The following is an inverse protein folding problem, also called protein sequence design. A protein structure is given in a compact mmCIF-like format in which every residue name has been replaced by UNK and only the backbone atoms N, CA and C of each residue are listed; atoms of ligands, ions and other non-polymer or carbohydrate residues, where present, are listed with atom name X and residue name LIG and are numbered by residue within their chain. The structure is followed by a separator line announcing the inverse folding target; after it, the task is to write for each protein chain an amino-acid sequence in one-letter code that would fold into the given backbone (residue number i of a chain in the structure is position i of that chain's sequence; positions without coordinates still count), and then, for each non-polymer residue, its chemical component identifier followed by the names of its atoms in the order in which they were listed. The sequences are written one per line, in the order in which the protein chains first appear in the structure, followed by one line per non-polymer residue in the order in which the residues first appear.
data_IF_174005491144
#
_entry.id   IF_174005491144
#
_cell.length_a   1.000
_cell.length_b   1.000
_cell.length_c   1.000
_cell.angle_alpha   90.00
_cell.angle_beta   90.00
_cell.angle_gamma   90.00
#
_symmetry.space_group_name_H-M   'P 1'
#
loop_
_entity.id
_entity.type
_entity.pdbx_description
1 polymer ?
#
# COMPACT_ATOMS: atom_id res chain seq x y z
N UNK A 1 -42.78 4.40 70.53
CA UNK A 1 -41.76 4.86 69.42
C UNK A 1 -41.99 6.81 69.66
N UNK A 2 -40.78 7.25 70.21
CA UNK A 2 -40.69 8.74 70.43
C UNK A 2 -40.91 9.56 68.79
N UNK A 3 -41.61 10.34 69.39
CA UNK A 3 -42.09 11.22 68.12
C UNK A 3 -41.14 12.08 67.36
N UNK A 4 -40.12 12.64 67.78
CA UNK A 4 -39.06 12.57 67.35
C UNK A 4 -38.53 11.50 66.10
N UNK A 5 -38.14 10.73 66.98
CA UNK A 5 -38.13 9.18 65.94
C UNK A 5 -38.76 8.76 64.74
N UNK A 6 -39.99 9.15 64.97
CA UNK A 6 -41.10 9.33 63.82
C UNK A 6 -40.86 10.05 62.56
N UNK A 7 -40.69 11.51 63.15
CA UNK A 7 -40.32 12.31 61.95
C UNK A 7 -38.56 11.86 61.08
N UNK A 8 -38.04 11.75 62.09
CA UNK A 8 -36.03 11.57 61.18
C UNK A 8 -36.69 10.70 60.47
N UNK A 9 -37.33 9.41 60.89
CA UNK A 9 -37.66 7.86 59.97
C UNK A 9 -38.02 8.60 58.86
N UNK A 10 -39.24 9.21 59.00
CA UNK A 10 -40.06 9.79 58.22
C UNK A 10 -39.39 11.06 56.74
N UNK A 11 -38.37 11.91 57.14
CA UNK A 11 -37.30 12.66 56.74
C UNK A 11 -36.26 11.44 56.08
N UNK A 12 -35.95 10.41 56.76
CA UNK A 12 -34.99 9.53 56.15
C UNK A 12 -35.67 8.75 54.90
N UNK A 13 -37.35 8.52 54.48
CA UNK A 13 -37.66 7.56 53.89
C UNK A 13 -38.01 8.59 52.64
N UNK A 14 -38.52 10.06 53.10
CA UNK A 14 -38.45 10.91 52.06
C UNK A 14 -36.91 11.16 50.97
N UNK A 15 -35.78 11.23 51.76
CA UNK A 15 -34.49 11.47 51.69
C UNK A 15 -33.81 10.19 50.61
N UNK A 16 -34.18 8.78 50.84
CA UNK A 16 -34.11 7.67 50.21
C UNK A 16 -35.25 7.63 49.02
N UNK A 17 -36.22 8.25 49.34
CA UNK A 17 -37.32 7.88 48.01
C UNK A 17 -37.31 8.95 47.13
N UNK A 18 -35.48 10.07 47.60
CA UNK A 18 -35.42 11.06 46.09
C UNK A 18 -34.39 10.81 45.58
N UNK A 19 -32.99 10.33 46.72
CA UNK A 19 -31.96 10.07 46.15
C UNK A 19 -31.77 8.31 45.61
N UNK A 20 -32.39 7.68 46.04
CA UNK A 20 -32.16 6.19 44.95
C UNK A 20 -32.49 6.61 43.51
N UNK A 21 -33.82 6.69 43.62
CA UNK A 21 -33.79 7.62 42.32
C UNK A 21 -33.21 8.40 40.80
N UNK A 22 -32.82 9.48 42.11
CA UNK A 22 -31.67 10.42 41.14
C UNK A 22 -30.73 9.61 41.24
N UNK A 23 -29.78 8.65 42.10
CA UNK A 23 -28.93 8.23 41.68
C UNK A 23 -28.87 7.08 40.57
N UNK A 24 -30.06 6.45 40.38
CA UNK A 24 -30.59 5.41 39.32
C UNK A 24 -30.49 6.05 38.02
N UNK A 25 -30.77 7.66 38.05
CA UNK A 25 -30.77 8.40 36.69
C UNK A 25 -29.70 8.35 36.45
N UNK A 26 -29.29 8.91 37.22
CA UNK A 26 -27.33 10.10 36.94
C UNK A 26 -26.49 8.58 36.30
N UNK A 27 -27.42 7.22 37.15
CA UNK A 27 -26.25 6.46 36.78
C UNK A 27 -26.39 5.54 35.21
N UNK A 28 -27.61 5.73 34.98
CA UNK A 28 -28.22 5.61 33.53
C UNK A 28 -27.78 6.46 32.76
N UNK A 29 -27.69 7.87 32.88
CA UNK A 29 -27.23 8.99 32.14
C UNK A 29 -25.92 8.49 31.81
N UNK A 30 -25.05 8.63 32.91
CA UNK A 30 -23.14 7.90 32.63
C UNK A 30 -23.32 7.01 31.97
N UNK A 31 -24.29 5.97 31.60
CA UNK A 31 -23.71 4.98 30.60
C UNK A 31 -24.56 5.01 29.61
N UNK A 32 -24.92 6.35 29.38
CA UNK A 32 -25.39 6.41 27.92
C UNK A 32 -24.37 7.35 27.42
N UNK A 33 -23.48 6.32 27.05
CA UNK A 33 -21.96 7.19 26.49
C UNK A 33 -22.47 7.11 25.12
N UNK A 34 -22.24 8.32 24.15
CA UNK A 34 -22.55 9.20 23.44
C UNK A 34 -22.51 8.28 22.28
N UNK A 35 -23.17 7.76 21.63
CA UNK A 35 -23.15 6.95 20.03
C UNK A 35 -23.30 8.30 18.88
N UNK A 36 -22.54 9.28 19.45
CA UNK A 36 -22.65 10.59 18.50
C UNK A 36 -21.38 10.48 18.21
N UNK A 37 -20.77 10.66 16.63
CA UNK A 37 -19.68 10.18 15.74
C UNK A 37 -18.71 11.87 15.99
N UNK A 38 -17.74 11.20 16.55
CA UNK A 38 -16.50 12.43 16.55
C UNK A 38 -17.04 13.26 15.65
N UNK A 39 -16.63 14.77 15.72
CA UNK A 39 -16.27 15.54 14.78
C UNK A 39 -15.12 16.51 15.17
N UNK A 40 -14.14 16.32 14.24
CA UNK A 40 -13.15 17.30 14.01
C UNK A 40 -12.85 18.71 12.83
N UNK A 41 -12.65 19.75 13.35
CA UNK A 41 -12.27 20.72 12.69
C UNK A 41 -10.59 20.34 11.78
N UNK A 42 -9.89 19.58 12.30
CA UNK A 42 -8.25 19.59 12.24
C UNK A 42 -7.59 18.37 12.93
N UNK A 43 -6.82 17.19 12.66
CA UNK A 43 -6.42 16.25 13.21
C UNK A 43 -4.75 16.12 13.03
N UNK A 44 -4.01 16.84 13.92
CA UNK A 44 -2.76 16.67 14.23
C UNK A 44 -2.38 15.08 14.70
N UNK A 45 -2.23 14.32 14.16
CA UNK A 45 -1.74 12.63 14.17
C UNK A 45 -0.37 12.32 13.09
N UNK A 46 0.26 10.83 13.64
CA UNK A 46 1.35 10.56 13.51
C UNK A 46 0.37 9.13 12.29
N UNK A 47 -0.42 8.95 12.87
CA UNK A 47 -1.42 7.73 12.39
C UNK A 47 -2.53 7.51 12.95
N UNK A 48 -3.54 7.07 11.40
CA UNK A 48 -4.64 7.02 11.56
C UNK A 48 -5.06 4.94 11.13
N UNK A 49 -6.05 4.68 11.96
CA UNK A 49 -6.29 3.24 11.91
C UNK A 49 -7.88 3.21 11.46
N UNK A 50 -8.22 2.55 10.07
CA UNK A 50 -9.10 2.60 9.75
C UNK A 50 -9.34 0.67 10.46
N UNK A 51 -10.35 -0.15 11.30
CA UNK A 51 -10.35 -1.47 11.87
C UNK A 51 -11.71 -1.20 11.40
N UNK A 52 -11.69 -2.81 11.60
CA UNK A 52 -13.02 -3.97 10.89
C UNK A 52 -13.56 -4.27 12.45
N UNK A 53 -14.58 -4.62 12.61
CA UNK A 53 -15.03 -5.08 13.95
C UNK A 53 -14.70 -6.03 14.85
N UNK A 54 -13.88 -6.68 13.90
CA UNK A 54 -12.87 -7.84 14.78
C UNK A 54 -11.88 -7.29 14.95
N UNK A 55 -11.49 -6.13 14.67
CA UNK A 55 -10.16 -5.58 14.97
C UNK A 55 -8.95 -5.53 14.27
N UNK A 56 -9.15 -6.25 13.06
CA UNK A 56 -8.12 -6.33 12.20
C UNK A 56 -8.00 -4.89 11.14
N UNK A 57 -6.91 -4.68 10.45
CA UNK A 57 -6.94 -3.19 10.02
C UNK A 57 -7.75 -3.76 8.87
N UNK A 58 -8.18 -2.45 7.86
CA UNK A 58 -8.84 -2.33 6.93
C UNK A 58 -7.88 -0.72 6.31
N UNK A 59 -7.68 0.11 6.80
CA UNK A 59 -6.89 0.91 6.23
C UNK A 59 -6.03 2.06 7.23
N UNK A 60 -4.71 2.05 6.92
CA UNK A 60 -3.72 2.94 7.73
C UNK A 60 -3.20 4.21 6.67
N UNK A 61 -3.32 5.38 7.87
CA UNK A 61 -3.15 5.90 7.06
C UNK A 61 -1.80 6.72 8.03
N UNK A 62 -0.43 6.97 7.82
CA UNK A 62 0.78 7.37 9.03
C UNK A 62 1.65 8.26 8.04
N UNK A 63 2.28 8.71 8.73
CA UNK A 63 3.92 9.30 8.54
C UNK A 63 4.82 8.25 8.43
N UNK A 64 6.23 9.14 8.04
CA UNK A 64 7.32 7.99 7.43
C UNK A 64 7.67 6.90 9.29
N UNK A 65 7.50 7.59 10.13
CA UNK A 65 8.36 6.73 11.25
C UNK A 65 7.07 5.65 11.89
N UNK A 66 6.06 5.81 11.64
CA UNK A 66 4.28 5.20 12.12
C UNK A 66 4.05 4.32 10.46
N UNK A 67 4.44 4.30 9.45
CA UNK A 67 4.11 3.29 8.71
C UNK A 67 4.89 2.24 8.59
N UNK A 68 3.58 1.26 8.44
CA UNK A 68 3.55 0.05 8.53
C UNK A 68 4.28 -1.00 7.23
N UNK A 69 4.61 -2.35 7.96
CA UNK A 69 5.84 -2.93 7.29
C UNK A 69 4.70 -3.92 6.63
N UNK A 70 4.66 -5.04 5.79
CA UNK A 70 3.74 -5.95 5.19
C UNK A 70 3.14 -6.36 6.31
N UNK A 71 2.19 -6.69 5.81
CA UNK A 71 1.32 -7.50 6.59
C UNK A 71 0.83 -8.86 5.91
N UNK A 72 0.26 -10.33 6.03
CA UNK A 72 -0.12 -11.64 5.64
C UNK A 72 -0.82 -11.94 6.48
N UNK A 73 -1.98 -11.79 6.74
CA UNK A 73 -3.12 -12.54 7.26
C UNK A 73 -2.51 -12.33 8.56
N UNK A 74 -2.66 -10.93 9.28
CA UNK A 74 -1.92 -10.49 10.73
C UNK A 74 -1.01 -10.92 10.57
N UNK A 75 0.17 -11.58 9.99
CA UNK A 75 1.59 -11.89 10.08
C UNK A 75 2.22 -11.23 9.30
N UNK A 76 3.14 -9.83 10.27
CA UNK A 76 4.33 -9.15 9.51
C UNK A 76 5.46 -10.50 8.48
N UNK A 77 5.22 -9.57 7.53
CA UNK A 77 6.59 -10.73 6.41
C UNK A 77 7.54 -9.61 5.60
N UNK A 78 8.38 -10.07 4.96
CA UNK A 78 9.49 -9.39 4.44
C UNK A 78 10.52 -8.33 5.25
N UNK A 79 9.76 -6.42 5.07
CA UNK A 79 10.65 -5.66 5.91
C UNK A 79 10.04 -5.25 6.63
N UNK A 80 10.60 -4.46 7.54
CA UNK A 80 10.10 -3.65 8.57
C UNK A 80 9.45 -2.38 8.21
N UNK A 81 8.17 -1.57 8.93
CA UNK A 81 7.80 -0.02 8.44
C UNK A 81 8.58 0.71 8.84
N UNK A 82 8.15 2.34 8.55
CA UNK A 82 9.24 3.32 9.09
C UNK A 82 9.61 3.67 7.53
N UNK A 83 9.27 3.62 6.23
CA UNK A 83 9.95 3.97 5.25
C UNK A 83 9.13 4.64 4.11
N UNK A 84 7.61 4.09 4.46
CA UNK A 84 6.97 4.22 3.28
C UNK A 84 5.75 5.41 4.01
N UNK A 85 5.80 6.75 4.06
CA UNK A 85 4.64 7.34 4.43
C UNK A 85 3.52 7.10 3.30
N UNK A 86 2.23 7.09 3.99
CA UNK A 86 0.96 7.17 3.20
C UNK A 86 -0.24 6.63 3.55
N UNK A 87 -0.56 5.78 2.49
CA UNK A 87 -2.04 5.05 2.64
C UNK A 87 -1.69 3.48 2.53
N UNK A 88 -1.86 2.66 3.46
CA UNK A 88 -1.55 1.33 3.07
C UNK A 88 -3.17 0.72 3.05
N UNK A 89 -3.33 -0.22 1.97
CA UNK A 89 -5.01 -1.38 2.42
C UNK A 89 -4.87 -2.63 2.50
N UNK A 90 -5.69 -3.14 3.40
CA UNK A 90 -5.81 -4.83 3.67
C UNK A 90 -7.04 -5.03 3.40
N UNK A 91 -7.12 -6.42 2.75
CA UNK A 91 -8.33 -7.41 2.19
C UNK A 91 -8.81 -7.96 3.42
N UNK A 92 -10.11 -8.39 3.35
CA UNK A 92 -11.19 -9.19 4.31
C UNK A 92 -9.83 -10.23 5.13
N UNK A 93 -9.07 -10.93 5.09
CA UNK A 93 -7.65 -11.96 5.76
C UNK A 93 -6.97 -10.77 6.29
N UNK A 94 -7.12 -10.03 6.23
CA UNK A 94 -6.06 -9.13 7.02
C UNK A 94 -4.30 -9.00 5.92
N UNK A 95 -4.45 -9.26 5.25
CA UNK A 95 -3.72 -9.15 3.80
C UNK A 95 -2.85 -7.77 3.52
N UNK A 96 -2.19 -6.80 3.63
CA UNK A 96 -1.93 -5.80 2.77
C UNK A 96 -1.83 -6.14 1.25
N UNK A 97 -2.94 -5.26 0.59
CA UNK A 97 -3.08 -5.19 -0.74
C UNK A 97 -2.67 -4.19 -1.45
N UNK A 98 -2.07 -3.36 -1.43
CA UNK A 98 -1.91 -2.22 -2.09
C UNK A 98 -1.80 -1.11 -1.23
N UNK A 99 -1.19 -0.19 -1.96
CA UNK A 99 -1.01 1.31 -1.21
C UNK A 99 -0.54 2.36 -2.00
N UNK A 100 -0.85 3.60 -1.23
CA UNK A 100 -0.22 5.27 -1.86
C UNK A 100 0.88 5.07 -0.87
N UNK A 101 2.00 5.47 -1.48
CA UNK A 101 3.35 6.00 -0.67
C UNK A 101 3.41 6.70 -1.14
N UNK A 102 4.45 8.17 -0.45
CA UNK A 102 5.04 8.83 -0.53
C UNK A 102 6.57 9.05 -0.40
N UNK A 103 7.43 9.79 -1.40
CA UNK A 103 9.07 10.05 -0.93
C UNK A 103 9.64 11.40 -1.59
N UNK A 104 10.17 12.03 -0.57
CA UNK A 104 10.61 12.80 -1.30
C UNK A 104 12.04 13.41 -0.26
N UNK A 105 13.13 13.49 -0.99
CA UNK A 105 14.53 14.53 -0.30
C UNK A 105 15.29 14.80 -0.69
N UNK A 106 16.06 16.21 -0.64
CA UNK A 106 16.84 17.08 -1.12
C UNK A 106 18.22 16.47 -0.05
N UNK A 107 19.03 16.43 -0.32
CA UNK A 107 20.46 16.18 0.30
C UNK A 107 21.10 18.12 0.33
N UNK A 108 22.19 17.91 1.15
CA UNK A 108 22.96 19.42 1.15
C UNK A 108 23.39 20.13 -0.20
N UNK A 109 24.37 19.05 -0.79
CA UNK A 109 24.73 18.94 -1.82
C UNK A 109 23.78 19.80 -3.25
N UNK A 110 22.71 19.60 -2.63
CA UNK A 110 21.40 19.96 -3.96
C UNK A 110 20.61 19.05 -4.91
N UNK A 111 21.31 17.81 -4.53
CA UNK A 111 20.92 16.00 -4.99
C UNK A 111 19.59 16.00 -4.31
N UNK A 112 18.87 15.70 -5.41
CA UNK A 112 17.28 15.03 -4.70
C UNK A 112 16.70 13.71 -5.39
N UNK A 113 15.89 13.66 -4.61
CA UNK A 113 15.05 12.27 -5.31
C UNK A 113 13.69 12.71 -4.80
N UNK A 114 12.30 11.81 -5.26
CA UNK A 114 11.18 12.22 -5.56
C UNK A 114 10.32 11.08 -5.94
N UNK A 115 9.33 10.56 -5.17
CA UNK A 115 8.92 9.27 -5.61
C UNK A 115 7.37 9.51 -4.96
N UNK A 116 6.08 8.80 -5.93
CA UNK A 116 4.85 8.65 -5.65
C UNK A 116 4.62 7.15 -6.05
N UNK A 117 4.20 6.46 -5.25
CA UNK A 117 3.37 4.78 -5.86
C UNK A 117 1.92 4.71 -5.49
N UNK A 118 1.17 4.57 -6.39
CA UNK A 118 -0.15 3.61 -6.27
C UNK A 118 -0.38 2.45 -6.42
N UNK A 119 -0.31 1.43 -5.79
CA UNK A 119 -0.27 0.44 -5.81
C UNK A 119 -1.77 -0.55 -5.88
N UNK A 120 -2.03 -1.85 -6.45
CA UNK A 120 -2.78 -2.66 -6.26
C UNK A 120 -2.25 -3.92 -6.74
N UNK A 121 -2.23 -5.18 -5.47
CA UNK A 121 -1.79 -6.28 -5.48
C UNK A 121 -2.85 -7.03 -6.02
N UNK A 122 -2.49 -8.31 -6.78
CA UNK A 122 -3.10 -9.41 -6.98
C UNK A 122 -3.39 -9.91 -5.73
N UNK A 123 -4.36 -11.18 -5.56
CA UNK A 123 -4.98 -11.86 -4.22
C UNK A 123 -3.47 -12.21 -3.96
N UNK A 124 -3.42 -12.26 -2.67
CA UNK A 124 -2.55 -13.65 -2.07
C UNK A 124 -0.83 -13.36 -2.80
N UNK A 125 -0.87 -12.34 -3.96
CA UNK A 125 0.64 -11.76 -5.03
C UNK A 125 0.89 -10.02 -4.28
N UNK A 126 1.47 -9.54 -5.36
CA UNK A 126 2.16 -8.51 -5.17
C UNK A 126 1.27 -7.61 -6.37
N UNK A 127 2.21 -6.46 -6.66
CA UNK A 127 1.36 -5.40 -7.48
C UNK A 127 1.41 -5.96 -8.77
N UNK A 128 -0.35 -5.75 -9.58
CA UNK A 128 -0.50 -5.54 -10.75
C UNK A 128 -0.72 -4.96 -11.73
N UNK A 129 -1.66 -3.56 -10.54
CA UNK A 129 -1.43 -2.72 -11.41
C UNK A 129 -0.69 -1.27 -10.55
N UNK A 130 0.17 -0.18 -11.28
CA UNK A 130 0.71 0.78 -10.42
C UNK A 130 0.91 2.38 -11.01
N UNK A 131 0.29 3.23 -11.01
CA UNK A 131 0.65 4.50 -11.04
C UNK A 131 2.13 5.03 -10.28
N UNK A 132 2.63 5.10 -10.62
CA UNK A 132 4.34 5.56 -10.27
C UNK A 132 4.82 7.04 -10.84
N UNK A 133 5.79 7.92 -9.96
CA UNK A 133 6.19 8.61 -9.75
C UNK A 133 7.46 8.29 -9.66
N UNK A 134 8.77 8.85 -10.53
CA UNK A 134 9.86 8.60 -9.83
C UNK A 134 10.96 9.86 -10.36
N UNK A 135 11.90 10.56 -9.94
CA UNK A 135 12.42 11.71 -10.13
C UNK A 135 13.85 11.97 -9.39
N UNK A 136 14.60 10.73 -10.03
CA UNK A 136 16.21 10.97 -9.73
C UNK A 136 17.02 12.22 -10.09
N UNK A 137 16.90 13.25 -9.74
CA UNK A 137 17.65 14.30 -10.10
C UNK A 137 17.78 15.00 -11.45
N UNK A 138 15.89 14.68 -11.70
CA UNK A 138 15.79 15.19 -12.82
C UNK A 138 15.74 13.97 -13.83
N UNK A 139 16.42 12.94 -13.22
CA UNK A 139 16.37 11.69 -14.28
C UNK A 139 14.73 11.36 -14.05
N UNK A 140 13.09 11.62 -14.65
CA UNK A 140 12.06 11.39 -14.27
C UNK A 140 11.52 10.38 -14.98
N UNK A 141 11.26 9.61 -14.53
CA UNK A 141 9.99 8.94 -15.15
C UNK A 141 8.49 8.74 -14.07
N UNK A 142 7.43 9.00 -15.16
CA UNK A 142 6.04 8.81 -14.59
C UNK A 142 5.15 7.52 -15.85
N UNK A 143 4.68 7.15 -15.04
CA UNK A 143 3.58 5.99 -15.76
C UNK A 143 2.77 5.24 -14.99
N UNK A 144 1.82 4.36 -15.77
CA UNK A 144 0.44 3.59 -15.03
C UNK A 144 1.09 2.33 -16.22
N UNK A 145 1.59 1.22 -15.19
CA UNK A 145 1.70 -0.20 -15.79
C UNK A 145 0.56 -1.25 -15.18
N UNK A 146 0.52 -2.06 -15.96
CA UNK A 146 0.01 -3.54 -15.62
C UNK A 146 0.82 -4.43 -15.63
N UNK A 147 0.28 -5.47 -14.89
CA UNK A 147 1.37 -6.40 -14.49
C UNK A 147 0.80 -7.91 -14.75
N UNK A 148 1.34 -9.01 -15.45
CA UNK A 148 1.15 -10.27 -15.14
C UNK A 148 1.87 -11.31 -14.32
N UNK A 149 1.31 -12.00 -13.76
CA UNK A 149 2.12 -12.81 -12.49
C UNK A 149 1.94 -14.02 -12.58
N UNK A 150 2.99 -15.03 -12.13
CA UNK A 150 3.04 -16.41 -11.99
C UNK A 150 1.99 -16.27 -10.79
N UNK A 151 1.19 -17.74 -10.82
CA UNK A 151 0.46 -18.05 -9.52
C UNK A 151 1.22 -18.83 -8.60
N UNK A 152 1.16 -17.87 -7.35
CA UNK A 152 2.79 -18.13 -6.55
C UNK A 152 2.78 -17.35 -5.29
N UNK A 153 2.01 -17.59 -4.09
CA UNK A 153 1.58 -17.16 -2.67
C UNK A 153 2.94 -16.10 -2.43
N UNK A 154 2.52 -14.93 -2.26
CA UNK A 154 3.71 -14.04 -2.09
C UNK A 154 4.16 -14.33 -0.37
N UNK A 155 3.61 -14.43 0.17
CA UNK A 155 4.69 -15.11 1.55
C UNK A 155 5.56 -15.91 1.58
N UNK A 156 5.12 -17.11 0.75
CA UNK A 156 5.94 -18.02 0.59
C UNK A 156 7.54 -17.74 -0.61
N UNK A 157 7.01 -16.76 -1.42
CA UNK A 157 8.35 -16.23 -2.12
C UNK A 157 9.16 -15.36 -1.30
N UNK A 158 8.77 -14.60 -0.51
CA UNK A 158 9.39 -13.28 0.60
C UNK A 158 10.32 -14.78 1.16
N UNK A 159 9.65 -15.43 1.81
CA UNK A 159 10.19 -16.37 2.99
C UNK A 159 11.31 -16.78 2.06
N UNK A 160 11.40 -17.48 1.02
CA UNK A 160 12.31 -18.07 0.26
C UNK A 160 13.60 -17.51 -0.02
N UNK A 161 13.55 -15.77 -0.11
CA UNK A 161 13.91 -15.27 -0.74
C UNK A 161 14.72 -14.89 0.38
N UNK A 162 14.05 -14.47 1.91
CA UNK A 162 14.78 -14.44 3.26
C UNK A 162 15.91 -15.59 3.38
N UNK A 163 15.39 -16.84 3.46
CA UNK A 163 16.15 -18.01 3.34
C UNK A 163 17.68 -17.63 2.70
N UNK A 164 17.65 -17.06 1.50
CA UNK A 164 18.84 -17.35 0.32
C UNK A 164 19.32 -16.13 0.95
N UNK A 165 18.92 -14.47 1.81
CA UNK A 165 19.52 -13.62 2.02
C UNK A 165 20.02 -13.80 3.02
N UNK A 166 20.38 -14.75 3.38
CA UNK A 166 21.06 -15.30 4.80
C UNK A 166 22.08 -15.89 4.46
N UNK A 167 22.35 -16.31 3.81
CA UNK A 167 23.89 -17.01 2.72
C UNK A 167 24.73 -16.21 2.30
N UNK A 168 26.34 -16.49 2.94
CA UNK A 168 27.41 -15.21 2.34
C UNK A 168 27.23 -14.99 1.22
N UNK A 169 27.65 -13.64 0.90
CA UNK A 169 27.70 -13.10 -0.61
C UNK A 169 28.57 -13.98 -1.50
N UNK A 170 28.34 -14.79 -2.52
CA UNK A 170 29.19 -15.18 -3.54
C UNK A 170 28.47 -16.07 -4.32
N UNK A 171 28.83 -16.48 -5.26
CA UNK A 171 28.21 -17.24 -6.23
C UNK A 171 27.05 -18.53 -6.30
N UNK A 172 27.27 -18.97 -4.93
CA UNK A 172 26.18 -19.44 -4.45
C UNK A 172 24.70 -18.77 -3.82
N UNK A 173 24.47 -17.40 -3.67
CA UNK A 173 24.12 -16.42 -3.07
C UNK A 173 23.40 -16.21 -4.23
N UNK A 174 24.38 -15.66 -5.55
CA UNK A 174 23.77 -15.14 -6.59
C UNK A 174 23.02 -16.18 -7.67
N UNK A 175 23.34 -17.81 -7.42
CA UNK A 175 23.03 -18.35 -8.13
C UNK A 175 21.16 -18.77 -7.66
N UNK A 176 21.30 -19.11 -6.52
CA UNK A 176 20.05 -19.20 -5.84
C UNK A 176 18.98 -18.20 -6.23
N UNK A 177 19.37 -16.78 -6.32
CA UNK A 177 18.82 -15.42 -6.19
C UNK A 177 18.41 -15.91 -8.13
N UNK A 178 19.14 -15.74 -8.80
CA UNK A 178 18.50 -16.45 -9.95
C UNK A 178 18.21 -16.97 -10.02
N UNK A 179 17.82 -18.28 -9.59
CA UNK A 179 16.50 -19.55 -9.72
C UNK A 179 15.35 -18.88 -9.28
N UNK A 180 15.55 -17.86 -7.92
CA UNK A 180 14.50 -17.78 -7.17
C UNK A 180 13.62 -16.58 -8.34
N UNK A 181 14.41 -16.05 -8.97
CA UNK A 181 13.90 -14.68 -9.86
C UNK A 181 13.27 -15.36 -11.38
N UNK A 182 13.66 -16.89 -11.60
CA UNK A 182 13.22 -17.40 -12.41
C UNK A 182 11.48 -17.48 -12.96
N UNK A 183 10.94 -18.25 -13.50
CA UNK A 183 9.84 -18.25 -14.14
C UNK A 183 9.17 -19.32 -12.59
N UNK A 184 8.09 -19.71 -13.04
CA UNK A 184 7.26 -20.81 -12.28
C UNK A 184 6.35 -21.82 -13.25
N UNK A 185 6.95 -22.61 -13.67
CA UNK A 185 6.17 -23.46 -14.61
C UNK A 185 6.08 -22.75 -15.87
N UNK A 186 7.21 -22.16 -16.57
CA UNK A 186 7.11 -21.40 -17.89
C UNK A 186 7.09 -20.09 -17.88
N UNK A 187 6.14 -19.53 -16.45
CA UNK A 187 5.15 -18.18 -16.28
C UNK A 187 6.28 -16.88 -15.25
N UNK A 188 6.53 -16.57 -16.10
CA UNK A 188 7.12 -15.11 -15.28
C UNK A 188 6.68 -14.91 -13.99
N UNK A 189 7.60 -14.82 -13.59
CA UNK A 189 7.17 -14.22 -11.80
C UNK A 189 6.42 -12.87 -11.82
N UNK A 190 7.09 -12.20 -12.44
CA UNK A 190 6.19 -11.24 -13.02
C UNK A 190 6.37 -10.13 -14.06
N UNK A 191 5.77 -9.97 -15.10
CA UNK A 191 5.72 -9.25 -16.60
C UNK A 191 4.84 -8.31 -16.96
N UNK A 192 5.54 -6.99 -16.68
CA UNK A 192 4.66 -6.04 -17.23
C UNK A 192 4.06 -6.43 -18.76
N UNK A 193 2.52 -6.55 -19.04
CA UNK A 193 2.11 -6.30 -20.06
C UNK A 193 1.78 -4.67 -20.97
N UNK A 194 1.65 -3.83 -20.02
CA UNK A 194 1.12 -2.99 -20.56
C UNK A 194 1.63 -1.60 -20.02
N UNK A 195 2.69 -0.48 -20.62
CA UNK A 195 3.01 0.75 -19.49
C UNK A 195 2.40 1.62 -20.80
N UNK A 196 2.46 2.96 -20.13
CA UNK A 196 1.69 4.12 -20.12
C UNK A 196 2.38 5.25 -19.70
N UNK A 197 2.91 6.23 -19.99
CA UNK A 197 4.00 7.24 -19.23
C UNK A 197 4.99 7.88 -20.28
N UNK A 198 6.10 8.90 -19.04
CA UNK A 198 6.64 8.92 -19.51
C UNK A 198 8.41 8.56 -19.11
N UNK A 199 8.99 7.93 -20.02
CA UNK A 199 10.40 7.86 -19.96
C UNK A 199 11.42 9.09 -19.22
N UNK A 200 12.75 8.11 -19.18
CA UNK A 200 13.63 9.13 -18.37
C UNK A 200 14.23 10.40 -19.36
N UNK A 201 14.83 9.80 -20.86
CA UNK A 201 14.50 10.37 -22.31
C UNK A 201 13.56 10.85 -22.60
N UNK A 202 12.93 11.55 -21.48
CA UNK A 202 11.41 12.45 -21.99
C UNK A 202 10.46 12.02 -22.94
N UNK A 203 10.12 10.66 -23.64
CA UNK A 203 9.57 9.85 -24.40
C UNK A 203 8.11 9.71 -23.64
N UNK A 204 7.15 10.22 -24.76
CA UNK A 204 6.07 9.90 -24.36
C UNK A 204 5.73 8.75 -24.78
N UNK A 205 5.48 7.65 -24.23
CA UNK A 205 5.34 6.36 -24.59
C UNK A 205 4.00 5.54 -24.05
N UNK A 206 3.40 4.70 -24.67
CA UNK A 206 2.64 3.50 -24.56
C UNK A 206 3.14 1.97 -25.16
N UNK A 207 3.40 0.82 -24.53
CA UNK A 207 4.01 0.14 -24.63
C UNK A 207 3.49 -1.22 -24.62
N UNK A 208 2.91 -2.14 -25.61
CA UNK A 208 1.93 -3.50 -25.50
C UNK A 208 3.48 -4.92 -25.24
N UNK A 209 3.84 -5.79 -24.19
CA UNK A 209 4.23 -6.49 -24.02
C UNK A 209 3.17 -7.68 -24.07
N UNK A 210 4.54 -8.96 -24.60
CA UNK A 210 3.89 -10.20 -24.45
C UNK A 210 3.42 -10.72 -23.21
N UNK A 211 3.44 -12.18 -23.06
CA UNK A 211 3.31 -12.52 -21.88
C UNK A 211 4.87 -13.04 -21.09
N UNK A 212 6.22 -12.79 -21.78
CA UNK A 212 7.14 -12.94 -21.47
C UNK A 212 7.81 -11.81 -20.72
N UNK A 213 6.77 -10.45 -21.28
CA UNK A 213 7.36 -8.70 -20.91
C UNK A 213 8.20 -8.10 -21.89
N UNK A 214 8.39 -8.75 -23.05
CA UNK A 214 8.74 -8.47 -24.17
C UNK A 214 7.95 -7.95 -25.05
N UNK A 215 8.22 -6.28 -25.30
CA UNK A 215 8.05 -5.31 -26.55
C UNK A 215 7.58 -6.37 -27.94
N UNK A 216 5.90 -6.02 -28.16
CA UNK A 216 5.48 -6.25 -29.05
C UNK A 216 4.58 -5.15 -30.04
N UNK A 217 4.57 -3.69 -28.86
CA UNK A 217 3.66 -2.79 -30.03
C UNK A 217 4.39 -1.81 -28.84
N UNK A 218 5.30 -0.82 -29.66
CA UNK A 218 5.73 0.96 -28.68
C UNK A 218 4.82 1.59 -29.96
N UNK A 219 4.48 2.28 -29.37
CA UNK A 219 3.93 3.73 -29.45
C UNK A 219 4.47 4.75 -28.82
N UNK A 220 4.96 6.02 -29.23
CA UNK A 220 5.95 7.35 -28.61
C UNK A 220 6.10 8.20 -29.50
N UNK A 221 5.97 9.35 -28.17
CA UNK A 221 6.47 10.42 -29.34
C UNK A 221 7.80 10.71 -28.36
N UNK A 222 9.24 11.27 -29.16
CA UNK A 222 10.01 11.47 -28.85
C UNK A 222 10.46 12.71 -28.13
N UNK A 223 11.29 13.22 -27.23
CA UNK A 223 12.09 14.38 -26.99
C UNK A 223 11.49 15.42 -27.59
N UNK A 224 12.43 15.63 -28.94
CA UNK A 224 11.76 16.28 -30.13
C UNK A 224 9.96 16.42 -30.78
N UNK A 225 9.63 15.58 -30.43
CA UNK A 225 8.04 15.48 -31.02
C UNK A 225 7.57 14.70 -32.02
N UNK A 226 9.00 14.00 -32.54
CA UNK A 226 8.79 12.96 -33.67
C UNK A 226 7.62 11.70 -33.32
N UNK A 227 6.85 11.37 -33.49
CA UNK A 227 6.41 10.26 -33.08
C UNK A 227 6.65 9.07 -34.10
N UNK A 228 6.65 7.81 -33.31
CA UNK A 228 6.59 6.45 -34.19
C UNK A 228 5.84 5.44 -33.64
N UNK A 229 5.34 4.80 -34.44
CA UNK A 229 4.29 3.55 -33.83
C UNK A 229 5.67 2.32 -34.81
N UNK A 230 5.73 1.48 -33.79
CA UNK A 230 6.30 -0.33 -33.89
C UNK A 230 5.89 -1.06 -33.54
N UNK A 231 6.15 -2.39 -34.65
CA UNK A 231 5.64 -3.68 -34.07
C UNK A 231 6.91 -4.27 -34.52
N UNK A 232 6.77 -4.86 -33.45
CA UNK A 232 8.08 -6.08 -33.06
C UNK A 232 8.14 -7.44 -32.79
N UNK A 233 9.21 -8.14 -33.80
CA UNK A 233 8.91 -9.31 -33.64
C UNK A 233 9.29 -10.31 -32.53
N UNK A 234 9.60 -11.66 -32.18
CA UNK A 234 9.81 -12.27 -30.83
C UNK A 234 11.27 -11.76 -29.97
N UNK A 235 12.35 -11.41 -31.40
CA UNK A 235 13.47 -11.31 -30.85
C UNK A 235 13.53 -9.50 -30.42
N UNK A 236 12.32 -9.00 -30.84
CA UNK A 236 12.30 -7.38 -30.40
C UNK A 236 13.12 -6.80 -31.27
N UNK A 237 13.12 -7.25 -32.63
CA UNK A 237 13.33 -6.31 -34.06
C UNK A 237 12.28 -5.61 -34.84
N UNK A 238 12.24 -4.31 -35.01
CA UNK A 238 11.02 -4.17 -35.64
C UNK A 238 10.50 -4.14 -36.79
N UNK A 239 9.64 -5.03 -37.04
CA UNK A 239 9.07 -5.57 -38.55
C UNK A 239 8.78 -4.52 -39.05
N UNK A 240 7.58 -3.57 -38.57
CA UNK A 240 7.04 -2.63 -39.27
C UNK A 240 6.95 -1.18 -38.25
N UNK A 241 7.32 0.23 -38.85
CA UNK A 241 7.51 1.12 -38.19
C UNK A 241 6.70 2.30 -38.89
N UNK A 242 5.87 3.29 -38.09
CA UNK A 242 5.09 4.10 -38.91
C UNK A 242 5.66 5.48 -38.09
N UNK A 243 5.74 6.64 -38.67
CA UNK A 243 5.93 6.56 -40.20
C UNK A 243 6.96 5.50 -40.85
N UNK A 244 6.89 5.74 -41.93
CA UNK A 244 7.85 4.39 -42.39
C UNK A 244 9.17 5.56 -42.80
N UNK A 245 10.25 5.34 -41.70
CA UNK A 245 11.31 6.12 -41.76
C UNK A 245 11.73 6.16 -43.24
N UNK A 246 11.77 7.59 -43.15
CA UNK A 246 12.66 7.78 -45.29
C UNK A 246 13.87 7.29 -45.42
#
# INVERSE_FOLDING_TARGET
MDRSIRRELTWLRVHAGISTPLLIVVTLAAFRQETQKARFTEMDVERINVVEPDGKLRMVISNRPRSIGPIYKGQPFGYAGGGRPGIIFFNDEGTENGGLTFGGSRTPDGTFTASHHLSFDQFDQDQIMVLNYTDNNGQRRVGLSFAERANVNIFDLVRERDSIMKLPDGPAKTAALEKWRGPRNGVPLSAERVYLGREMDRAAVLRLKDPQGRDRIRMTVDSTGTPRLEFLDENGKVMQRFPNGG
#
